data_IF_310480859743
#
_entry.id   IF_310480859743
#
_cell.length_a   1.000
_cell.length_b   1.000
_cell.length_c   1.000
_cell.angle_alpha   90.00
_cell.angle_beta   90.00
_cell.angle_gamma   90.00
#
_symmetry.space_group_name_H-M   'P 1'
#
loop_
_entity.id
_entity.type
_entity.pdbx_description
1 polymer ?
#
# COMPACT_ATOMS: atom_id res chain seq x y z
N UNK A 1 2.93 6.20 -3.41
CA UNK A 1 2.43 7.14 -2.33
C UNK A 1 1.63 6.18 -1.33
N UNK A 2 2.12 5.63 -0.40
CA UNK A 2 1.50 5.19 0.79
C UNK A 2 -0.03 5.28 0.79
N UNK A 3 -0.69 4.37 0.31
CA UNK A 3 -2.32 4.65 0.56
C UNK A 3 -3.06 3.97 1.87
N UNK A 4 -3.61 4.65 2.19
CA UNK A 4 -4.18 4.32 4.07
C UNK A 4 -5.95 4.31 3.46
N UNK A 5 -6.39 2.93 4.00
CA UNK A 5 -8.28 3.27 4.21
C UNK A 5 -8.04 3.38 5.48
N UNK A 6 -9.14 4.04 6.10
CA UNK A 6 -9.59 4.37 7.37
C UNK A 6 -11.36 4.10 7.66
N UNK A 7 -11.70 2.85 8.15
CA UNK A 7 -12.93 2.25 8.54
C UNK A 7 -13.37 2.63 9.65
N UNK A 8 -13.91 4.01 10.28
CA UNK A 8 -14.58 4.06 11.53
C UNK A 8 -15.51 5.10 11.16
N UNK A 9 -16.45 4.15 11.40
CA UNK A 9 -18.25 5.21 11.77
C UNK A 9 -18.01 6.53 12.61
N UNK A 10 -17.54 7.20 13.57
CA UNK A 10 -17.08 8.17 14.07
C UNK A 10 -16.67 8.95 13.22
N UNK A 11 -17.28 10.03 12.28
CA UNK A 11 -16.84 11.02 11.28
C UNK A 11 -15.65 11.83 12.26
N UNK A 12 -15.79 12.73 13.57
CA UNK A 12 -14.83 13.34 13.84
C UNK A 12 -13.53 12.62 13.93
N UNK A 13 -13.67 10.99 14.56
CA UNK A 13 -12.79 10.19 14.50
C UNK A 13 -11.83 10.11 13.68
N UNK A 14 -12.28 9.73 12.30
CA UNK A 14 -12.11 9.40 10.87
C UNK A 14 -11.60 10.65 10.32
N UNK A 15 -11.91 11.74 10.31
CA UNK A 15 -11.58 13.05 10.21
C UNK A 15 -10.03 13.36 10.67
N UNK A 16 -9.57 13.63 11.78
CA UNK A 16 -8.78 13.27 13.04
C UNK A 16 -7.54 12.47 12.12
N UNK A 17 -7.65 11.44 12.04
CA UNK A 17 -7.31 10.19 11.71
C UNK A 17 -6.29 10.84 10.38
N UNK A 18 -7.41 11.32 8.92
CA UNK A 18 -7.43 11.43 8.26
C UNK A 18 -6.36 12.40 7.88
N UNK A 19 -6.40 13.90 8.80
CA UNK A 19 -5.48 15.17 8.48
C UNK A 19 -4.07 14.52 9.31
N UNK A 20 -4.21 14.18 9.83
CA UNK A 20 -2.69 13.58 11.19
C UNK A 20 -1.86 12.68 9.92
N UNK A 21 -2.78 11.43 9.21
CA UNK A 21 -1.39 10.85 8.55
C UNK A 21 -1.57 11.81 7.15
N UNK A 22 -2.64 12.29 6.47
CA UNK A 22 -2.35 13.40 5.52
C UNK A 22 -0.68 14.21 5.54
N UNK A 23 -1.20 14.88 6.53
CA UNK A 23 0.00 15.79 7.14
C UNK A 23 1.55 14.97 7.08
N UNK A 24 1.14 13.48 7.56
CA UNK A 24 2.38 12.65 7.27
C UNK A 24 3.11 12.03 5.90
N UNK A 25 2.59 12.54 5.03
CA UNK A 25 2.67 12.16 3.62
C UNK A 25 2.09 11.03 3.29
N UNK A 26 0.86 10.80 3.76
CA UNK A 26 -0.03 9.25 3.20
C UNK A 26 -0.81 9.75 2.66
N UNK A 27 -1.73 9.27 1.70
CA UNK A 27 -2.78 9.29 1.13
C UNK A 27 -3.79 8.54 1.37
N UNK A 28 -4.95 8.90 2.07
CA UNK A 28 -5.90 8.77 3.18
C UNK A 28 -7.71 8.54 2.53
N UNK A 29 -8.15 7.43 2.37
CA UNK A 29 -9.31 7.33 2.10
C UNK A 29 -10.42 6.99 3.36
N UNK A 30 -10.92 7.65 3.59
CA UNK A 30 -12.50 6.96 4.74
C UNK A 30 -13.43 6.31 3.93
N UNK A 31 -14.13 5.51 5.14
CA UNK A 31 -15.45 4.75 4.91
C UNK A 31 -15.55 4.83 6.29
N UNK A 32 -17.21 4.50 6.17
CA UNK A 32 -17.97 4.82 7.22
C UNK A 32 -18.51 3.67 7.90
N UNK A 33 -18.63 2.24 7.32
CA UNK A 33 -19.20 1.37 7.78
C UNK A 33 -18.38 0.05 6.84
N UNK A 34 -18.98 -1.18 7.16
CA UNK A 34 -18.18 -2.55 6.74
C UNK A 34 -18.61 -2.36 5.07
N UNK A 35 -19.72 -2.39 4.53
CA UNK A 35 -20.18 -2.51 3.03
C UNK A 35 -19.45 -1.91 2.63
N UNK A 36 -19.22 -0.54 2.74
CA UNK A 36 -18.41 0.49 1.95
C UNK A 36 -16.70 0.33 1.92
N UNK A 37 -16.26 -0.30 3.19
CA UNK A 37 -14.57 -0.58 3.16
C UNK A 37 -14.68 -2.14 1.95
N UNK A 38 -16.11 -3.09 1.99
CA UNK A 38 -16.07 -4.08 1.06
C UNK A 38 -15.64 -3.69 -0.52
N UNK A 39 -16.60 -2.47 -1.00
CA UNK A 39 -17.19 -1.99 -1.93
C UNK A 39 -15.71 -1.46 -2.66
N UNK A 40 -15.21 -0.54 -1.64
CA UNK A 40 -13.51 0.07 -1.91
C UNK A 40 -12.54 -0.69 -2.19
N UNK A 41 -12.18 -2.13 -1.08
CA UNK A 41 -11.37 -3.14 -1.48
C UNK A 41 -11.41 -3.64 -2.59
N UNK A 42 -12.69 -3.70 -3.16
CA UNK A 42 -13.17 -4.28 -4.37
C UNK A 42 -12.73 -3.73 -5.73
N UNK A 43 -12.11 -2.17 -5.37
CA UNK A 43 -11.57 -1.36 -6.92
C UNK A 43 -10.32 -1.01 -6.34
N UNK A 44 -10.05 0.04 -5.25
CA UNK A 44 -9.23 0.02 -5.14
C UNK A 44 -8.00 -0.74 -4.27
N UNK A 45 -6.77 -0.73 -4.12
CA UNK A 45 -5.95 -0.88 -3.57
C UNK A 45 -4.96 -0.34 -2.16
N UNK A 46 -4.98 -0.74 -1.16
CA UNK A 46 -4.35 -0.19 -0.04
C UNK A 46 -2.90 -0.60 0.25
N UNK A 47 -2.18 0.40 1.01
CA UNK A 47 -0.95 -0.43 1.76
C UNK A 47 -1.03 -0.83 3.32
N UNK A 48 -2.27 0.15 3.90
CA UNK A 48 -2.51 -0.50 5.07
C UNK A 48 -3.98 -0.35 5.54
N UNK A 49 -4.51 -0.96 6.51
CA UNK A 49 -5.97 -0.21 7.02
C UNK A 49 -5.75 -0.04 8.17
N UNK A 50 -6.52 0.99 8.50
CA UNK A 50 -6.75 1.24 10.19
C UNK A 50 -8.97 0.75 10.01
N UNK A 51 -9.13 0.25 11.17
CA UNK A 51 -10.40 -0.71 11.15
C UNK A 51 -10.70 -0.55 12.41
N UNK A 52 -11.96 -0.01 12.81
CA UNK A 52 -12.82 0.04 13.88
C UNK A 52 -13.62 -1.65 14.02
N UNK A 53 -13.35 -1.97 15.00
CA UNK A 53 -14.24 -3.38 15.53
C UNK A 53 -15.62 -2.97 15.38
N UNK A 54 -15.76 -1.74 16.14
CA UNK A 54 -17.23 -1.72 15.76
C UNK A 54 -18.37 -1.01 15.16
N UNK A 55 -18.42 -1.44 14.06
CA UNK A 55 -18.81 -0.88 12.82
C UNK A 55 -20.19 -1.08 12.52
N UNK A 56 -21.54 -0.13 12.32
CA UNK A 56 -22.61 -0.25 11.67
C UNK A 56 -22.06 -1.57 10.30
N UNK A 57 -23.40 -2.38 10.14
CA UNK A 57 -23.06 -3.42 9.29
C UNK A 57 -22.49 -5.00 9.29
N UNK A 58 -21.02 -4.55 8.69
CA UNK A 58 -20.29 -5.87 9.03
C UNK A 58 -19.50 -5.00 9.82
N UNK A 59 -19.12 -5.99 10.80
CA UNK A 59 -18.51 -5.87 12.19
C UNK A 59 -17.08 -6.30 11.75
N UNK A 60 -15.91 -5.55 12.55
CA UNK A 60 -14.28 -5.20 12.13
C UNK A 60 -14.11 -6.93 11.63
N UNK A 61 -14.35 -7.65 12.76
CA UNK A 61 -14.14 -9.19 12.59
C UNK A 61 -14.41 -9.95 11.20
N UNK A 62 -15.68 -9.79 10.93
CA UNK A 62 -16.10 -10.38 9.63
C UNK A 62 -15.12 -9.54 8.68
N UNK A 63 -15.17 -8.21 8.46
CA UNK A 63 -14.26 -7.45 7.65
C UNK A 63 -12.89 -7.67 7.53
N UNK A 64 -12.25 -8.26 8.74
CA UNK A 64 -10.75 -8.73 8.56
C UNK A 64 -11.00 -10.40 7.74
N UNK A 65 -12.00 -11.14 8.24
CA UNK A 65 -12.07 -12.49 7.38
C UNK A 65 -11.48 -11.99 5.77
N UNK A 66 -12.34 -11.14 5.17
CA UNK A 66 -12.44 -10.70 4.03
C UNK A 66 -11.02 -10.00 3.43
N UNK A 67 -10.40 -9.05 4.12
CA UNK A 67 -8.97 -8.56 4.00
C UNK A 67 -7.78 -9.55 4.21
N UNK A 68 -7.72 -10.37 4.79
CA UNK A 68 -6.93 -11.27 5.20
C UNK A 68 -6.28 -11.95 3.80
N UNK A 69 -6.83 -12.33 2.60
CA UNK A 69 -6.77 -13.10 1.88
C UNK A 69 -5.99 -11.92 0.80
N UNK A 70 -6.31 -10.75 1.07
CA UNK A 70 -5.44 -9.42 0.48
C UNK A 70 -3.93 -9.46 0.98
N UNK A 71 -3.82 -10.25 1.56
CA UNK A 71 -2.57 -9.71 2.23
C UNK A 71 -1.93 -7.87 2.62
N UNK A 72 -3.51 -7.31 2.99
CA UNK A 72 -2.98 -5.75 3.61
C UNK A 72 -2.71 -6.13 4.64
N UNK A 73 -1.95 -5.60 5.38
CA UNK A 73 -2.13 -5.04 6.85
C UNK A 73 -2.95 -4.31 7.46
N UNK A 74 -3.47 -4.17 8.65
CA UNK A 74 -4.74 -4.27 9.55
C UNK A 74 -4.21 -3.58 11.05
N UNK A 75 -4.53 -2.28 11.57
CA UNK A 75 -4.55 -2.40 12.32
C UNK A 75 -5.87 -2.08 12.90
N UNK A 76 -6.33 -2.47 14.30
CA UNK A 76 -7.77 -2.22 14.96
C UNK A 76 -7.76 -1.33 15.43
N UNK A 77 -8.46 -0.23 15.39
CA UNK A 77 -8.97 0.48 16.10
C UNK A 77 -9.75 0.23 16.95
N UNK A 78 -10.24 0.36 18.25
CA UNK A 78 -10.69 0.05 19.15
C UNK A 78 -11.19 0.48 20.73
N UNK A 79 -12.70 0.53 21.00
CA UNK A 79 -12.92 0.79 22.44
C UNK A 79 -13.21 -0.08 23.61
N UNK A 80 -12.88 -1.32 22.80
CA UNK A 80 -13.08 -2.70 23.37
C UNK A 80 -11.63 -2.94 24.23
N UNK A 81 -11.27 -2.89 25.77
CA UNK A 81 -10.39 -2.85 26.54
C UNK A 81 -10.05 -4.37 26.57
N UNK A 82 -10.60 -5.47 25.98
CA UNK A 82 -11.30 -6.85 26.65
C UNK A 82 -9.57 -7.69 26.16
N UNK A 83 -8.86 -7.78 26.67
CA UNK A 83 -7.94 -8.84 26.37
C UNK A 83 -8.13 -9.92 25.83
N UNK A 84 -9.46 -10.65 25.82
CA UNK A 84 -10.26 -11.81 24.79
C UNK A 84 -9.83 -10.97 23.15
N UNK A 85 -10.24 -9.81 22.80
CA UNK A 85 -10.77 -9.33 21.65
C UNK A 85 -9.56 -8.69 21.04
N UNK A 86 -8.71 -8.37 21.80
CA UNK A 86 -7.17 -8.21 21.28
C UNK A 86 -6.71 -9.54 20.87
N UNK A 87 -6.78 -10.31 21.88
CA UNK A 87 -6.01 -11.78 21.51
C UNK A 87 -7.22 -12.56 19.93
N UNK A 88 -8.17 -12.13 19.99
CA UNK A 88 -8.92 -12.54 18.70
C UNK A 88 -8.15 -12.03 17.34
N UNK A 89 -8.44 -10.62 17.65
CA UNK A 89 -7.60 -9.73 15.76
C UNK A 89 -6.27 -10.34 15.78
N UNK A 90 -5.66 -10.04 17.09
CA UNK A 90 -3.91 -11.05 16.79
C UNK A 90 -4.12 -12.25 16.11
N UNK A 91 -4.77 -13.15 16.19
CA UNK A 91 -4.99 -14.55 15.90
C UNK A 91 -5.77 -14.41 14.98
N UNK A 92 -6.39 -13.52 14.66
CA UNK A 92 -7.24 -13.78 12.85
C UNK A 92 -6.16 -12.85 11.95
N UNK A 93 -4.98 -11.99 12.55
CA UNK A 93 -3.93 -11.83 11.63
C UNK A 93 -3.81 -10.45 11.21
N UNK A 94 -4.15 -9.04 11.99
CA UNK A 94 -4.29 -8.43 12.35
C UNK A 94 -2.71 -7.54 12.90
N UNK A 95 -1.90 -6.61 12.41
CA UNK A 95 -0.42 -6.49 12.76
C UNK A 95 -0.45 -5.95 14.23
N UNK A 96 -1.57 -4.65 14.45
CA UNK A 96 -1.33 -4.54 15.59
C UNK A 96 -2.61 -3.70 16.44
N UNK A 97 -2.74 -3.02 17.13
CA UNK A 97 -4.26 -2.89 18.35
C UNK A 97 -3.72 -1.16 18.84
N UNK A 98 -4.68 -0.33 18.64
CA UNK A 98 -4.47 0.17 19.43
C UNK A 98 -6.40 1.00 19.68
N UNK A 99 -6.27 1.49 21.40
CA UNK A 99 -7.15 1.09 22.11
C UNK A 99 -7.94 2.86 22.01
N UNK A 100 -9.07 3.01 21.75
CA UNK A 100 -9.59 4.33 21.88
C UNK A 100 -9.77 4.91 23.44
N UNK A 101 -10.16 5.71 24.22
CA UNK A 101 -9.12 7.27 23.18
C UNK A 101 -7.86 6.89 22.98
N UNK A 102 -6.71 7.13 22.44
CA UNK A 102 -5.15 7.26 21.73
C UNK A 102 -4.71 8.99 21.17
N UNK A 103 -3.57 8.94 21.20
CA UNK A 103 -3.22 10.06 21.35
C UNK A 103 -2.45 9.67 19.49
N UNK A 104 -2.81 10.45 19.12
CA UNK A 104 -2.02 10.82 17.34
C UNK A 104 -0.87 10.53 16.88
N UNK A 105 0.66 10.56 17.86
CA UNK A 105 1.28 10.24 18.05
C UNK A 105 1.74 8.94 18.06
N UNK A 106 0.85 7.98 19.12
CA UNK A 106 0.90 6.83 19.37
C UNK A 106 0.63 6.23 17.92
N UNK A 107 -0.47 6.49 17.30
CA UNK A 107 -1.29 6.02 16.17
C UNK A 107 -0.24 6.34 15.06
N UNK A 108 0.43 7.17 14.53
CA UNK A 108 1.39 7.38 13.87
C UNK A 108 2.57 6.71 14.01
N UNK A 109 3.18 6.79 14.92
CA UNK A 109 4.43 5.50 14.96
C UNK A 109 4.02 3.76 14.98
N UNK A 110 2.85 3.16 15.37
CA UNK A 110 2.25 2.20 14.94
C UNK A 110 2.28 2.35 13.36
N UNK A 111 1.75 3.05 12.65
CA UNK A 111 1.46 3.28 11.10
C UNK A 111 2.79 2.90 10.87
N UNK A 112 3.94 3.57 11.37
CA UNK A 112 5.37 3.52 10.35
C UNK A 112 5.60 2.18 10.77
N UNK A 113 5.16 1.45 12.03
CA UNK A 113 6.16 0.39 12.26
C UNK A 113 5.60 -0.51 11.48
N UNK A 114 4.27 -0.96 11.48
CA UNK A 114 3.51 -2.00 10.82
C UNK A 114 4.32 -1.76 9.27
N UNK A 115 3.92 -0.51 8.78
CA UNK A 115 4.55 -0.33 6.50
C UNK A 115 5.88 -0.22 7.02
N UNK A 116 7.02 -0.27 7.79
CA UNK A 116 8.14 -0.43 7.82
C UNK A 116 8.06 -2.65 7.42
N UNK A 117 7.60 -3.08 8.57
CA UNK A 117 7.51 -4.58 8.37
C UNK A 117 7.19 -4.90 7.56
N UNK A 118 5.96 -4.29 6.51
CA UNK A 118 5.60 -4.96 4.98
C UNK A 118 6.27 -4.07 4.02
N UNK A 119 7.25 -3.98 4.41
CA UNK A 119 8.61 -3.05 3.57
C UNK A 119 7.67 -2.24 2.42
N UNK A 120 6.83 -1.42 3.05
CA UNK A 120 6.44 0.21 2.21
C UNK A 120 6.78 1.37 2.98
N UNK A 121 8.31 1.34 3.57
CA UNK A 121 8.69 2.41 3.94
C UNK A 121 10.01 2.22 4.14
N UNK A 122 10.71 1.02 3.43
CA UNK A 122 11.89 0.84 2.98
C UNK A 122 12.83 2.04 2.53
N UNK A 123 13.74 2.59 3.56
CA UNK A 123 14.92 3.45 2.64
C UNK A 123 15.40 3.09 1.71
N UNK A 124 15.97 2.13 1.71
CA UNK A 124 17.29 1.36 1.23
C UNK A 124 16.04 -0.63 0.40
N UNK A 125 16.30 -0.14 -1.06
CA UNK A 125 15.47 -1.34 -1.89
C UNK A 125 16.33 -1.52 -2.54
N UNK A 126 16.63 -3.29 -2.82
CA UNK A 126 17.33 -3.59 -3.78
C UNK A 126 17.02 -4.76 -4.56
N UNK A 127 16.65 -4.61 -5.82
CA UNK A 127 15.70 -5.72 -6.57
C UNK A 127 16.30 -5.77 -8.03
N UNK A 128 16.48 -7.10 -8.42
CA UNK A 128 17.38 -7.04 -9.83
C UNK A 128 18.43 -6.34 -10.12
N UNK A 129 19.04 -6.00 -9.32
CA UNK A 129 20.74 -5.59 -9.58
C UNK A 129 20.57 -3.69 -9.20
N UNK A 130 19.57 -3.35 -8.75
CA UNK A 130 19.03 -1.76 -8.72
C UNK A 130 19.27 -1.51 -7.44
N UNK A 131 20.24 -0.49 -6.38
CA UNK A 131 19.86 -0.25 -5.35
C UNK A 131 19.02 1.22 -5.33
N UNK A 132 17.95 0.98 -4.69
CA UNK A 132 16.96 2.54 -4.50
C UNK A 132 17.44 3.05 -2.95
N UNK A 133 17.20 4.50 -3.22
CA UNK A 133 16.99 5.39 -1.82
C UNK A 133 16.28 5.79 -2.01
N UNK A 134 15.44 5.84 -1.16
CA UNK A 134 14.02 6.21 -0.83
C UNK A 134 13.47 7.73 -0.63
N UNK A 135 14.68 7.81 0.56
CA UNK A 135 14.89 8.85 1.11
C UNK A 135 15.33 10.09 0.75
N UNK A 136 16.33 9.92 -0.17
CA UNK A 136 17.52 10.86 -1.52
C UNK A 136 16.72 10.89 -2.57
N UNK A 137 15.50 9.82 -2.84
CA UNK A 137 15.01 9.76 -4.51
C UNK A 137 16.05 9.05 -5.01
N UNK A 138 17.30 8.72 -4.75
CA UNK A 138 18.56 8.03 -5.88
C UNK A 138 18.36 6.66 -6.14
N UNK A 139 18.50 6.43 -7.59
CA UNK A 139 18.69 5.22 -7.88
C UNK A 139 20.36 4.62 -8.54
N UNK A 140 20.85 3.81 -8.43
CA UNK A 140 22.01 3.49 -8.65
C UNK A 140 21.85 1.63 -9.31
N UNK A 141 23.27 1.24 -10.06
CA UNK A 141 23.77 0.20 -10.97
C UNK A 141 24.88 0.41 -10.83
N UNK A 142 25.63 -0.67 -10.02
CA UNK A 142 26.81 -0.77 -9.81
C UNK A 142 27.28 0.42 -9.63
N UNK A 143 26.97 0.98 -8.75
CA UNK A 143 27.49 2.72 -8.02
C UNK A 143 27.16 3.48 -8.93
N UNK A 144 26.93 3.51 -10.36
CA UNK A 144 26.24 4.81 -11.42
C UNK A 144 24.96 5.35 -11.04
N UNK A 145 25.03 6.05 -10.92
CA UNK A 145 23.52 6.85 -10.92
C UNK A 145 22.65 6.67 -11.77
N UNK A 146 21.49 6.51 -11.61
CA UNK A 146 20.87 6.68 -13.12
C UNK A 146 19.36 7.52 -13.10
N UNK A 147 19.29 8.62 -14.08
CA UNK A 147 18.33 9.46 -13.55
C UNK A 147 16.88 9.28 -14.78
N UNK A 148 15.95 8.95 -13.32
CA UNK A 148 14.99 8.66 -13.60
C UNK A 148 13.69 9.90 -13.66
N UNK A 149 12.76 9.96 -14.65
CA UNK A 149 11.69 11.05 -14.48
C UNK A 149 10.69 10.61 -13.34
N UNK A 150 9.68 11.06 -12.77
CA UNK A 150 8.76 11.22 -11.05
C UNK A 150 8.31 10.29 -11.64
N UNK A 151 7.64 9.61 -12.68
CA UNK A 151 6.41 8.77 -13.11
C UNK A 151 7.18 7.46 -13.03
N UNK A 152 8.36 7.43 -13.91
CA UNK A 152 9.78 6.19 -14.35
C UNK A 152 10.08 5.61 -12.56
N UNK A 153 10.31 6.18 -11.59
CA UNK A 153 10.85 6.34 -10.43
C UNK A 153 9.92 5.69 -9.72
N UNK A 154 8.68 6.58 -9.90
CA UNK A 154 7.07 5.78 -8.86
C UNK A 154 6.52 4.55 -9.79
N UNK A 155 7.29 4.04 -11.00
CA UNK A 155 7.09 2.40 -11.65
C UNK A 155 8.13 1.50 -10.87
N UNK A 156 9.28 2.43 -10.93
CA UNK A 156 10.23 1.28 -10.66
C UNK A 156 9.87 0.81 -8.82
N UNK A 157 9.69 2.06 -8.19
CA UNK A 157 9.43 1.21 -6.85
C UNK A 157 8.28 0.53 -6.68
N UNK A 158 7.64 0.81 -7.61
CA UNK A 158 6.16 -0.10 -7.49
C UNK A 158 6.53 -1.71 -7.72
N UNK A 159 7.51 -1.68 -8.68
CA UNK A 159 8.05 -2.82 -9.20
C UNK A 159 8.85 -3.90 -8.26
N UNK A 160 9.65 -2.79 -7.51
CA UNK A 160 11.05 -3.12 -6.35
C UNK A 160 10.27 -3.30 -5.22
N UNK A 161 8.95 -3.33 -5.06
CA UNK A 161 7.91 -3.51 -3.55
C UNK A 161 7.43 -4.57 -3.70
N UNK A 162 6.80 -4.92 -5.15
CA UNK A 162 6.37 -6.43 -5.52
C UNK A 162 7.23 -7.05 -6.21
N UNK A 163 8.39 -7.50 -6.04
CA UNK A 163 8.75 -8.86 -6.42
C UNK A 163 8.16 -10.16 -6.84
N UNK A 164 7.88 -10.75 -8.23
CA UNK A 164 7.21 -11.81 -8.09
C UNK A 164 5.88 -11.92 -8.09
N UNK A 165 5.24 -10.65 -8.24
CA UNK A 165 3.81 -10.54 -8.26
C UNK A 165 3.70 -9.91 -9.53
N UNK A 166 2.54 -10.27 -10.18
CA UNK A 166 2.09 -9.76 -11.68
C UNK A 166 0.53 -8.51 -11.35
N UNK A 167 1.49 -7.39 -11.79
CA UNK A 167 0.73 -6.03 -11.56
C UNK A 167 -0.24 -6.35 -13.02
N UNK A 168 -1.19 -5.53 -12.81
CA UNK A 168 -2.07 -5.68 -14.00
C UNK A 168 -1.92 -4.45 -14.45
N UNK A 169 -2.29 -3.87 -15.89
CA UNK A 169 -2.17 -2.10 -16.41
C UNK A 169 -2.85 -1.09 -15.97
N UNK A 170 -4.28 -1.88 -15.48
CA UNK A 170 -5.16 -0.69 -14.57
C UNK A 170 -4.53 -0.40 -13.07
N UNK A 171 -4.05 -1.81 -12.51
CA UNK A 171 -3.32 -1.39 -10.96
C UNK A 171 -2.45 -0.43 -11.09
N UNK A 172 -1.68 -0.70 -12.30
CA UNK A 172 -0.09 0.25 -12.43
C UNK A 172 -0.48 1.82 -12.72
N UNK A 173 -1.64 1.89 -13.78
CA UNK A 173 -1.89 3.16 -13.81
C UNK A 173 -2.43 3.60 -12.70
N UNK A 174 -3.83 3.21 -12.08
CA UNK A 174 -3.82 3.96 -11.05
C UNK A 174 -3.12 4.39 -9.56
N UNK A 175 -1.96 3.47 -9.24
CA UNK A 175 -1.02 3.74 -8.77
C UNK A 175 -0.19 4.62 -9.20
N UNK A 176 0.21 4.83 -10.44
CA UNK A 176 1.44 6.32 -10.13
C UNK A 176 0.66 7.10 -11.34
N UNK A 177 -0.13 7.32 -11.89
CA UNK A 177 -1.13 8.33 -12.19
C UNK A 177 -2.23 8.93 -11.41
N UNK A 178 -2.83 7.92 -10.84
CA UNK A 178 -3.70 8.42 -10.17
C UNK A 178 -4.78 8.10 -11.06
N UNK A 179 -5.98 8.58 -10.88
CA UNK A 179 -7.78 8.05 -11.82
C UNK A 179 -7.70 7.16 -12.36
N UNK A 180 -8.76 6.69 -13.46
CA UNK A 180 -9.52 5.59 -13.67
C UNK A 180 -8.75 5.57 -15.17
N UNK A 181 -8.43 4.19 -15.57
CA UNK A 181 -7.15 3.85 -16.59
C UNK A 181 -8.48 3.80 -17.86
N UNK A 182 -7.37 4.25 -18.60
CA UNK A 182 -8.56 4.24 -20.13
C UNK A 182 -8.29 3.07 -20.57
N UNK A 183 -9.07 2.05 -21.14
CA UNK A 183 -8.91 1.07 -22.08
C UNK A 183 -8.26 1.55 -23.24
N UNK A 184 -7.03 0.66 -24.03
CA UNK A 184 -6.78 1.14 -24.86
C UNK A 184 -5.22 2.36 -25.01
N UNK A 185 -4.82 2.66 -24.10
CA UNK A 185 -4.11 3.67 -23.64
C UNK A 185 -2.82 3.10 -23.54
N UNK A 186 -1.67 3.56 -23.98
CA UNK A 186 -0.30 3.30 -24.29
C UNK A 186 0.94 3.78 -23.54
N UNK A 187 -0.17 4.64 -22.34
CA UNK A 187 0.57 5.16 -21.45
C UNK A 187 1.77 4.15 -20.52
N UNK A 188 0.90 3.18 -20.07
CA UNK A 188 1.88 2.59 -18.74
C UNK A 188 3.00 1.77 -20.09
N UNK A 189 2.88 0.68 -20.73
CA UNK A 189 3.73 0.54 -22.08
C UNK A 189 4.81 1.29 -22.15
N UNK A 190 4.73 2.70 -22.69
CA UNK A 190 5.31 3.16 -23.05
C UNK A 190 6.47 3.83 -21.83
N UNK A 191 6.00 3.84 -20.52
CA UNK A 191 6.86 4.49 -19.59
C UNK A 191 7.38 3.06 -18.72
N UNK A 192 7.10 2.28 -18.73
CA UNK A 192 7.59 0.52 -18.49
C UNK A 192 8.80 0.37 -19.72
N UNK A 193 8.69 0.65 -21.13
CA UNK A 193 9.69 0.13 -21.85
C UNK A 193 10.71 1.03 -21.84
N UNK A 194 10.44 2.73 -21.30
CA UNK A 194 11.58 3.96 -21.10
C UNK A 194 12.34 3.00 -19.82
N UNK A 195 11.47 3.02 -18.66
CA UNK A 195 12.02 2.54 -17.16
C UNK A 195 13.13 1.74 -17.90
N UNK A 196 12.74 0.41 -18.03
CA UNK A 196 13.15 -0.84 -18.22
C UNK A 196 14.61 -0.81 -18.97
N UNK A 197 15.07 -0.19 -20.07
CA UNK A 197 15.87 0.34 -20.70
C UNK A 197 17.11 1.21 -19.51
N UNK A 198 16.38 1.87 -19.07
CA UNK A 198 17.31 3.18 -17.82
C UNK A 198 17.79 2.23 -16.72
N UNK A 199 17.08 1.39 -16.43
CA UNK A 199 17.56 0.54 -15.46
C UNK A 199 17.70 -0.92 -15.62
N UNK A 200 18.07 -1.41 -17.14
CA UNK A 200 19.09 -2.60 -17.59
C UNK A 200 17.72 -3.48 -16.85
N UNK A 201 16.16 -3.40 -16.97
CA UNK A 201 15.24 -4.06 -16.44
C UNK A 201 14.71 -5.31 -17.97
N UNK A 202 15.46 -4.90 -18.79
CA UNK A 202 14.49 -5.69 -20.28
C UNK A 202 14.36 -7.00 -19.75
N UNK A 203 14.88 -7.84 -19.22
CA UNK A 203 15.34 -9.73 -19.06
C UNK A 203 14.46 -9.99 -17.09
N UNK A 204 14.24 -8.88 -16.36
CA UNK A 204 13.63 -8.51 -15.11
C UNK A 204 12.77 -8.47 -15.02
N UNK A 205 12.08 -7.38 -15.66
CA UNK A 205 10.69 -6.74 -15.55
C UNK A 205 10.07 -7.59 -17.17
N UNK A 206 9.32 -8.75 -16.81
CA UNK A 206 8.49 -9.64 -18.06
C UNK A 206 7.25 -9.03 -18.30
N UNK A 207 7.03 -8.98 -19.47
CA UNK A 207 5.59 -8.81 -20.03
C UNK A 207 4.73 -10.63 -19.61
N UNK A 208 3.26 -10.15 -19.18
CA UNK A 208 2.39 -11.18 -19.05
C UNK A 208 1.29 -10.93 -19.71
N UNK A 209 1.06 -11.61 -21.25
CA UNK A 209 0.02 -11.31 -22.12
C UNK A 209 -1.56 -11.12 -21.43
N UNK A 210 -2.02 -10.26 -21.88
CA UNK A 210 -3.36 -10.04 -21.66
C UNK A 210 -3.59 -9.39 -19.76
N UNK A 211 -2.86 -9.50 -18.76
CA UNK A 211 -2.72 -9.05 -17.57
C UNK A 211 -1.74 -7.62 -17.57
N UNK A 212 -0.40 -8.42 -17.68
CA UNK A 212 0.40 -6.74 -17.46
C UNK A 212 2.07 -6.94 -17.14
N UNK A 213 1.91 -6.88 -15.68
CA UNK A 213 3.98 -6.89 -16.14
C UNK A 213 4.33 -7.69 -14.55
N UNK A 214 5.51 -8.41 -14.64
CA UNK A 214 6.06 -8.73 -13.16
C UNK A 214 7.45 -8.75 -12.99
N UNK A 215 8.08 -8.28 -12.25
CA UNK A 215 9.36 -8.45 -12.18
C UNK A 215 9.70 -9.45 -11.39
N UNK A 216 10.70 -10.71 -12.39
CA UNK A 216 11.78 -11.17 -11.60
C UNK A 216 13.44 -10.89 -11.06
N UNK A 217 13.04 -11.58 -9.87
CA UNK A 217 14.32 -11.46 -9.06
C UNK A 217 15.52 -12.61 -10.29
N UNK A 218 16.12 -11.87 -10.92
CA UNK A 218 17.52 -12.47 -11.73
C UNK A 218 18.72 -12.37 -10.75
N UNK A 219 18.80 -12.66 -9.45
CA UNK A 219 19.86 -13.33 -8.80
C UNK A 219 20.59 -14.57 -9.43
#
# INVERSE_FOLDING_TARGET
>A
MIRILIVEDEKPISNLIRLSLTKAGYHCTCVYDGNAAVDKLDWEIFDLILLDIMLPGANGFELMDYIRPLGIPVIFLTAVNSVNNRVRGLKMGAEDYIIKPFEIVELLARVEVVLRRYNKMIQHLHAAGIDIDTVSMTVKRNDEEIQLTNKEYELLLLFARNPGIALYKETIYERVWGGEYVPGSRTVELHIQRMRKKVGWEKALITIPKVGYRLVDTT
#
